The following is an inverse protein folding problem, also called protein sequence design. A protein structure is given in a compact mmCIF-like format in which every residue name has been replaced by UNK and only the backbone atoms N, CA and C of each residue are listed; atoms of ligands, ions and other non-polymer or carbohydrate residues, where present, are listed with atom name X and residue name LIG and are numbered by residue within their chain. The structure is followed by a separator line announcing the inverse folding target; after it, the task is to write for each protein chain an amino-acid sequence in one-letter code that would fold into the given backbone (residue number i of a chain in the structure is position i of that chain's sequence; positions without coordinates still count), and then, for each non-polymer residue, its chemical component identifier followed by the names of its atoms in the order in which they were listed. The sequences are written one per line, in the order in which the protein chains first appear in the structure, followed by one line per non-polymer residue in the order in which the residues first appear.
data_IF_505193712185
#
_entry.id   IF_505193712185
#
_cell.length_a   1.000
_cell.length_b   1.000
_cell.length_c   1.000
_cell.angle_alpha   90.00
_cell.angle_beta   90.00
_cell.angle_gamma   90.00
#
_symmetry.space_group_name_H-M   'P 1'
#
loop_
_entity.id
_entity.type
_entity.pdbx_description
1 polymer ?
#
# COMPACT_ATOMS: atom_id res chain seq x y z
N UNK A 1 -11.11 -13.89 3.84
CA UNK A 1 -9.75 -13.08 3.51
C UNK A 1 -10.03 -12.21 2.95
N UNK A 2 -8.83 -11.64 3.34
CA UNK A 2 -8.77 -9.95 2.93
C UNK A 2 -7.25 -9.88 2.31
N UNK A 3 -7.07 -8.92 0.62
CA UNK A 3 -6.35 -8.25 0.63
C UNK A 3 -5.32 -7.33 1.20
N UNK A 4 -4.52 -6.56 1.53
CA UNK A 4 -4.02 -5.95 2.06
C UNK A 4 -2.97 -5.27 1.47
N UNK A 5 -3.01 -3.91 0.96
CA UNK A 5 -1.48 -2.86 0.16
C UNK A 5 -1.70 -1.48 0.96
N UNK A 6 -0.25 -1.49 1.00
CA UNK A 6 0.31 -0.41 1.88
C UNK A 6 1.30 0.75 1.14
N UNK A 7 1.25 1.93 0.91
CA UNK A 7 2.28 2.51 0.03
C UNK A 7 2.63 3.34 1.43
N UNK A 8 4.07 3.20 1.68
CA UNK A 8 4.93 4.13 2.26
C UNK A 8 5.56 5.23 1.95
N UNK A 9 6.28 6.52 2.54
CA UNK A 9 6.98 7.66 2.12
C UNK A 9 8.23 7.16 3.36
N UNK A 10 9.03 8.01 3.13
CA UNK A 10 9.87 8.08 3.82
C UNK A 10 10.10 9.20 4.96
N UNK A 11 10.10 9.01 6.38
CA UNK A 11 10.62 9.69 7.54
C UNK A 11 11.84 9.60 8.06
N UNK A 12 12.01 10.33 8.93
CA UNK A 12 12.97 10.33 10.17
C UNK A 12 14.56 10.85 9.18
N UNK A 13 15.31 10.70 9.88
CA UNK A 13 16.76 11.11 8.90
C UNK A 13 17.11 10.41 7.80
N UNK A 14 16.92 11.49 6.67
CA UNK A 14 17.06 11.10 5.44
C UNK A 14 16.38 10.31 4.93
N UNK A 15 15.45 10.58 5.61
CA UNK A 15 13.81 9.33 4.77
C UNK A 15 14.27 7.84 5.16
N UNK A 16 14.79 7.59 5.55
CA UNK A 16 15.46 5.82 5.64
C UNK A 16 13.98 5.21 6.89
N UNK A 17 13.67 5.99 7.27
CA UNK A 17 12.23 4.93 7.98
C UNK A 17 10.88 4.84 6.55
N UNK A 18 10.80 3.91 6.53
CA UNK A 18 9.35 3.53 5.66
C UNK A 18 8.36 4.01 6.72
N UNK A 19 7.44 4.69 6.31
CA UNK A 19 6.03 5.19 7.15
C UNK A 19 4.98 5.07 6.46
N UNK A 20 3.80 4.29 6.88
CA UNK A 20 2.54 4.13 6.56
C UNK A 20 2.21 5.76 5.89
N UNK A 21 1.71 5.94 4.24
CA UNK A 21 0.84 6.82 3.70
C UNK A 21 -0.34 6.33 3.26
N UNK A 22 -0.53 5.16 2.41
CA UNK A 22 -1.65 4.65 2.14
C UNK A 22 -1.82 3.58 2.22
N UNK A 23 -3.26 2.70 2.78
CA UNK A 23 -3.64 1.77 3.11
C UNK A 23 -4.87 1.50 2.23
N UNK A 24 -4.27 0.06 1.87
CA UNK A 24 -5.81 -0.81 0.98
C UNK A 24 -6.09 -1.92 1.06
N UNK A 25 -7.66 -2.07 1.49
CA UNK A 25 -8.08 -3.53 1.98
C UNK A 25 -9.26 -3.89 1.07
N UNK A 26 -9.04 -4.93 0.66
CA UNK A 26 -10.24 -5.56 -0.76
C UNK A 26 -10.47 -7.03 0.38
N UNK A 27 -11.62 -6.88 0.27
CA UNK A 27 -12.51 -8.71 0.39
C UNK A 27 -11.99 -9.42 -0.56
N UNK A 28 -12.30 -10.79 -0.58
CA UNK A 28 -12.31 -11.71 -1.33
C UNK A 28 -13.11 -11.80 -2.96
N UNK A 29 -14.28 -11.10 -2.51
CA UNK A 29 -15.62 -10.95 -3.77
C UNK A 29 -15.14 -9.70 -4.39
N UNK A 30 -13.89 -8.54 -4.43
CA UNK A 30 -13.87 -7.21 -4.94
C UNK A 30 -14.40 -6.68 -4.21
N UNK A 31 -14.49 -6.20 -2.98
CA UNK A 31 -15.38 -5.55 -1.94
C UNK A 31 -14.34 -4.66 -1.56
N UNK A 32 -14.26 -3.25 -1.65
CA UNK A 32 -13.44 -2.74 -0.95
C UNK A 32 -13.75 -2.27 0.49
N UNK A 33 -13.05 -2.64 1.28
CA UNK A 33 -13.08 -2.25 3.03
C UNK A 33 -12.57 -1.25 3.58
N UNK A 34 -11.04 -0.79 3.15
CA UNK A 34 -10.51 0.06 3.69
C UNK A 34 -9.89 0.97 2.27
N UNK A 35 -9.69 1.94 1.69
CA UNK A 35 -8.58 2.80 0.62
C UNK A 35 -8.41 3.96 1.16
N UNK A 36 -7.47 4.86 2.13
CA UNK A 36 -7.47 5.84 2.64
C UNK A 36 -6.12 6.17 2.29
N UNK A 37 -5.46 7.78 2.27
CA UNK A 37 -4.30 8.13 2.23
C UNK A 37 -4.19 8.40 4.27
N UNK A 38 -3.08 8.34 4.24
CA UNK A 38 -2.77 8.16 6.09
C UNK A 38 -1.54 9.18 6.33
N UNK A 39 -1.41 10.18 7.25
CA UNK A 39 -0.98 11.08 7.55
C UNK A 39 0.17 10.58 8.63
N UNK A 40 1.80 9.92 8.33
CA UNK A 40 2.87 9.28 9.19
C UNK A 40 2.55 9.94 10.18
N UNK A 41 2.97 9.55 11.28
CA UNK A 41 3.02 10.54 12.28
C UNK A 41 4.25 11.34 12.78
N UNK A 42 5.53 10.87 11.78
CA UNK A 42 6.81 11.81 11.44
C UNK A 42 6.49 12.61 10.65
N UNK A 43 7.65 13.77 10.32
CA UNK A 43 7.45 14.72 9.22
C UNK A 43 8.14 13.13 7.86
N UNK A 44 7.23 14.39 6.77
CA UNK A 44 7.49 13.48 5.69
C UNK A 44 8.63 13.66 5.12
N UNK A 45 9.99 13.61 4.54
CA UNK A 45 10.90 14.07 4.03
C UNK A 45 11.29 13.99 2.72
N UNK A 46 10.56 12.24 2.39
CA UNK A 46 10.61 11.89 0.99
C UNK A 46 9.40 11.12 0.56
N UNK A 47 8.84 11.59 -0.20
CA UNK A 47 7.55 10.77 -0.61
C UNK A 47 7.47 9.28 -1.38
N UNK A 48 8.69 9.13 -1.97
CA UNK A 48 8.96 8.01 -2.75
C UNK A 48 7.94 8.04 -3.68
N UNK A 49 7.12 9.09 -3.92
CA UNK A 49 6.53 9.48 -5.59
C UNK A 49 6.19 8.21 -7.03
N UNK A 50 8.10 8.23 -7.04
CA UNK A 50 7.90 6.56 -7.94
C UNK A 50 7.45 5.93 -7.91
N UNK A 51 7.81 5.46 -6.87
CA UNK A 51 7.00 3.90 -6.06
C UNK A 51 5.99 4.03 -5.88
N UNK A 52 5.40 5.16 -4.56
CA UNK A 52 4.41 5.02 -3.85
C UNK A 52 3.30 5.82 -4.77
N UNK A 53 3.71 6.42 -5.54
CA UNK A 53 2.51 7.76 -6.21
C UNK A 53 1.92 8.51 -5.30
N UNK A 54 2.33 8.90 -4.10
CA UNK A 54 2.12 9.68 -2.93
C UNK A 54 2.67 11.08 -3.35
N UNK A 55 1.88 12.11 -3.53
CA UNK A 55 2.31 13.67 -2.91
C UNK A 55 1.71 14.45 -2.39
N UNK A 56 2.64 15.60 -1.67
CA UNK A 56 2.20 16.65 -0.67
C UNK A 56 0.58 16.54 -0.61
N UNK A 57 -0.20 16.82 -1.80
CA UNK A 57 -1.90 17.31 -1.57
C UNK A 57 -2.48 16.13 -1.43
N UNK A 58 -2.16 14.91 -1.29
CA UNK A 58 -2.75 13.85 -0.69
C UNK A 58 -2.56 13.77 0.65
N UNK A 59 -1.75 14.62 1.13
CA UNK A 59 -1.75 14.20 2.90
C UNK A 59 -2.53 15.63 3.63
N UNK A 60 -3.28 16.38 2.40
CA UNK A 60 -3.85 17.76 3.39
C UNK A 60 -4.71 17.50 3.98
N UNK A 61 -6.07 16.05 3.50
CA UNK A 61 -6.92 15.41 4.68
C UNK A 61 -6.58 14.01 4.55
N UNK A 62 -4.79 13.70 4.96
CA UNK A 62 -5.30 12.18 5.11
C UNK A 62 -5.56 11.83 6.79
N UNK A 63 -6.29 11.09 7.05
CA UNK A 63 -6.61 9.98 8.33
C UNK A 63 -5.28 10.10 8.97
N UNK A 64 -5.04 10.30 10.41
CA UNK A 64 -4.31 10.38 11.19
C UNK A 64 -4.11 8.81 11.72
N UNK A 65 -2.45 8.49 11.60
CA UNK A 65 -1.87 7.07 11.77
C UNK A 65 -2.75 6.79 12.72
N UNK A 66 -3.36 7.16 13.87
CA UNK A 66 -3.77 6.71 14.91
C UNK A 66 -5.44 6.14 14.80
N UNK A 67 -5.90 6.71 13.62
CA UNK A 67 -7.82 6.69 13.70
C UNK A 67 -7.18 5.75 12.29
N UNK A 68 -6.14 5.67 11.70
CA UNK A 68 -6.29 4.49 10.37
C UNK A 68 -5.86 3.26 10.65
N UNK A 69 -4.76 3.16 11.86
CA UNK A 69 -4.00 1.68 12.37
C UNK A 69 -5.65 1.14 12.91
N UNK A 70 -6.47 2.07 13.73
CA UNK A 70 -7.48 1.32 14.74
C UNK A 70 -8.58 1.01 13.79
N UNK A 71 -8.62 1.47 12.94
CA UNK A 71 -9.51 1.00 11.49
C UNK A 71 -9.04 -0.41 10.63
N UNK A 72 -8.12 -0.10 10.52
CA UNK A 72 -7.45 -1.24 9.29
C UNK A 72 -7.52 -2.36 10.76
N UNK A 73 -6.40 -2.28 11.86
CA UNK A 73 -6.57 -3.62 13.04
C UNK A 73 -8.35 -4.19 13.35
N UNK A 74 -9.14 -3.17 12.81
CA UNK A 74 -10.57 -3.73 13.64
C UNK A 74 -11.23 -4.85 12.09
N UNK A 75 -10.63 -3.99 10.89
CA UNK A 75 -10.82 -5.03 9.68
C UNK A 75 -10.25 -6.71 10.05
N UNK A 76 -8.87 -6.26 10.02
CA UNK A 76 -7.95 -7.36 10.20
C UNK A 76 -8.09 -8.64 11.01
N UNK A 77 -8.46 -8.04 12.26
CA UNK A 77 -9.25 -8.89 13.35
C UNK A 77 -9.64 -10.51 12.99
N UNK A 78 -9.58 -11.75 13.49
CA UNK A 78 -9.79 -12.79 12.97
C UNK A 78 -9.72 -13.16 11.48
N UNK A 79 -9.62 -12.66 10.42
CA UNK A 79 -9.02 -12.61 9.00
C UNK A 79 -8.28 -13.19 8.63
N UNK A 80 -8.10 -14.18 7.66
CA UNK A 80 -6.58 -14.24 7.20
C UNK A 80 -6.70 -13.15 5.88
N UNK A 81 -5.12 -12.16 6.20
CA UNK A 81 -4.30 -11.47 5.36
C UNK A 81 -3.25 -12.01 4.20
N UNK A 82 -3.69 -11.48 3.59
CA UNK A 82 -2.77 -11.67 2.15
C UNK A 82 -2.19 -10.67 1.55
N UNK A 83 -0.78 -10.65 0.84
CA UNK A 83 -0.27 -9.43 0.33
C UNK A 83 0.96 -10.31 0.17
N UNK A 84 1.47 -8.98 -1.41
CA UNK A 84 2.96 -9.26 -1.37
C UNK A 84 4.01 -8.90 -0.66
N UNK A 85 5.39 -9.76 -0.11
CA UNK A 85 5.81 -8.83 0.80
C UNK A 85 5.19 -8.27 2.32
N UNK A 86 4.42 -8.84 2.72
CA UNK A 86 3.03 -8.35 3.61
C UNK A 86 3.83 -7.52 5.10
N UNK A 87 5.04 -8.35 5.24
CA UNK A 87 6.12 -8.54 6.40
C UNK A 87 6.13 -6.61 6.60
N UNK A 88 6.38 -6.06 5.10
CA UNK A 88 6.82 -4.51 5.25
C UNK A 88 5.32 -4.13 5.35
N UNK A 89 4.09 -4.12 5.02
CA UNK A 89 3.13 -3.71 5.71
C UNK A 89 2.47 -3.57 7.21
N UNK A 90 2.91 -4.76 7.28
CA UNK A 90 2.39 -4.74 8.45
C UNK A 90 4.01 -4.34 9.85
N UNK A 91 4.94 -4.15 9.28
CA UNK A 91 6.19 -3.70 9.97
C UNK A 91 5.43 -2.13 10.00
N UNK A 92 5.20 -1.24 8.85
CA UNK A 92 4.86 0.04 8.94
C UNK A 92 3.30 0.26 9.32
N UNK A 93 2.58 -0.77 9.80
CA UNK A 93 1.32 -0.51 10.83
C UNK A 93 1.76 -1.03 12.25
N UNK A 94 3.11 -1.12 12.79
CA UNK A 94 3.12 -1.52 13.92
C UNK A 94 2.47 -2.66 14.19
N UNK A 95 2.10 -4.02 13.73
CA UNK A 95 1.50 -4.79 13.79
C UNK A 95 2.14 -6.31 13.72
N UNK A 96 1.66 -6.77 14.53
CA UNK A 96 2.07 -7.84 14.25
C UNK A 96 0.68 -9.00 14.26
N UNK A 97 0.74 -9.31 12.91
CA UNK A 97 0.04 -10.57 12.50
C UNK A 97 0.47 -12.01 12.45
N UNK A 98 -0.38 -12.95 13.40
CA UNK A 98 -0.58 -14.20 13.68
C UNK A 98 0.12 -15.06 12.51
N UNK A 99 1.31 -15.76 12.69
CA UNK A 99 1.72 -16.43 10.99
C UNK A 99 0.22 -17.36 10.13
N UNK A 100 -0.32 -17.99 11.22
CA UNK A 100 -1.52 -18.87 10.81
C UNK A 100 -2.42 -17.91 9.95
N UNK A 101 -2.33 -16.78 10.17
CA UNK A 101 -3.69 -15.47 9.85
C UNK A 101 -2.96 -15.18 8.61
N UNK A 102 -1.48 -15.25 8.07
CA UNK A 102 -0.58 -14.28 7.34
C UNK A 102 -0.52 -15.41 5.63
N UNK A 103 -0.75 -14.77 4.72
CA UNK A 103 -0.40 -15.69 3.68
C UNK A 103 0.38 -14.62 2.85
N UNK A 104 1.19 -14.81 2.54
CA UNK A 104 2.64 -13.89 2.02
C UNK A 104 2.84 -14.67 0.26
N UNK A 105 2.41 -13.68 -0.91
CA UNK A 105 2.31 -14.61 -2.13
C UNK A 105 3.80 -14.35 -2.71
N UNK A 106 4.59 -13.16 -1.85
CA UNK A 106 6.28 -13.40 -2.70
C UNK A 106 7.04 -14.65 -2.15
N UNK A 107 6.40 -15.57 -1.50
CA UNK A 107 7.09 -16.81 -0.68
C UNK A 107 6.00 -17.99 -1.34
N UNK A 108 4.77 -18.10 -2.54
CA UNK A 108 4.71 -18.99 -2.91
C UNK A 108 5.22 -19.02 -4.62
N UNK A 109 6.33 -20.19 -4.83
CA UNK A 109 6.55 -19.93 -5.97
C UNK A 109 6.01 -20.56 -7.67
N UNK A 110 4.91 -20.97 -7.59
CA UNK A 110 3.84 -21.35 -8.33
C UNK A 110 2.98 -20.12 -8.51
N UNK A 111 2.77 -19.18 -8.13
CA UNK A 111 2.41 -18.00 -8.52
C UNK A 111 3.58 -16.93 -9.66
N UNK A 112 4.97 -17.47 -9.18
CA UNK A 112 5.84 -16.75 -10.11
C UNK A 112 5.90 -17.81 -11.39
N UNK A 113 5.60 -19.04 -11.54
CA UNK A 113 5.65 -19.88 -12.81
C UNK A 113 4.53 -19.12 -13.92
N UNK A 114 2.98 -19.52 -12.73
CA UNK A 114 1.94 -18.88 -13.87
C UNK A 114 2.11 -17.33 -14.72
N UNK A 115 2.84 -17.07 -14.38
CA UNK A 115 3.42 -15.50 -15.04
C UNK A 115 3.59 -16.04 -16.49
N UNK A 116 3.48 -16.25 -17.09
CA UNK A 116 4.45 -16.25 -18.85
C UNK A 116 4.39 -15.30 -19.52
N UNK A 117 5.58 -14.27 -18.51
CA UNK A 117 5.97 -13.07 -19.27
C UNK A 117 7.17 -12.98 -18.95
N UNK A 118 7.77 -12.45 -20.34
CA UNK A 118 9.31 -12.12 -20.40
C UNK A 118 9.98 -11.54 -19.37
N UNK A 119 10.97 -12.25 -18.63
CA UNK A 119 12.10 -11.52 -17.29
C UNK A 119 11.61 -10.36 -16.94
N UNK A 120 11.57 -9.79 -15.46
CA UNK A 120 12.11 -9.17 -14.38
C UNK A 120 10.90 -8.18 -14.40
N UNK A 121 9.89 -8.67 -14.46
CA UNK A 121 8.61 -7.41 -14.05
C UNK A 121 8.10 -8.12 -12.73
N UNK A 122 8.48 -7.22 -11.65
CA UNK A 122 6.99 -7.56 -10.15
C UNK A 122 6.25 -7.32 -10.80
N UNK A 123 5.42 -8.48 -10.10
CA UNK A 123 3.77 -8.31 -10.05
C UNK A 123 3.32 -6.92 -9.31
N UNK A 124 3.73 -6.01 -9.80
CA UNK A 124 2.64 -4.79 -8.82
C UNK A 124 1.04 -5.14 -8.48
N UNK A 125 0.43 -5.42 -7.94
CA UNK A 125 -0.81 -5.70 -7.36
C UNK A 125 -1.78 -4.81 -8.54
N UNK A 126 -1.17 -3.54 -8.55
CA UNK A 126 -1.21 -2.80 -10.03
C UNK A 126 -1.96 -3.42 -11.26
N UNK A 127 -1.13 -4.43 -11.39
CA UNK A 127 -0.99 -5.28 -12.35
C UNK A 127 -2.57 -6.30 -12.60
N UNK A 128 -2.51 -6.65 -11.52
CA UNK A 128 -3.57 -7.83 -11.03
C UNK A 128 -5.10 -6.94 -10.91
N UNK A 129 -5.22 -5.65 -10.34
CA UNK A 129 -6.25 -4.78 -10.61
C UNK A 129 -6.72 -4.39 -11.45
N UNK A 130 -5.78 -4.35 -12.94
CA UNK A 130 -6.48 -4.31 -14.32
C UNK A 130 -7.18 -5.00 -14.95
N UNK A 131 -7.04 -6.40 -14.66
CA UNK A 131 -8.10 -7.15 -14.98
C UNK A 131 -9.55 -7.33 -14.02
N UNK A 132 -10.16 -6.33 -13.25
CA UNK A 132 -11.31 -5.98 -12.72
C UNK A 132 -11.52 -4.95 -13.53
N UNK A 133 -12.83 -5.38 -13.81
CA UNK A 133 -13.74 -4.32 -14.29
C UNK A 133 -14.49 -3.67 -13.98
N UNK A 134 -14.37 -2.11 -14.08
CA UNK A 134 -15.29 -0.77 -12.96
C UNK A 134 -14.07 0.01 -12.01
N UNK A 135 -12.90 -0.33 -12.11
CA UNK A 135 -11.75 0.59 -11.25
C UNK A 135 -11.26 1.24 -12.15
N UNK A 136 -11.29 2.19 -12.97
CA UNK A 136 -10.90 3.56 -13.68
C UNK A 136 -10.84 4.30 -12.67
N UNK A 137 -9.52 3.57 -11.42
CA UNK A 137 -8.71 4.64 -10.54
C UNK A 137 -8.15 5.41 -11.47
N UNK A 138 -8.72 6.55 -11.68
CA UNK A 138 -8.29 8.01 -12.27
C UNK A 138 -7.01 8.33 -10.95
N UNK A 139 -5.71 7.23 -11.33
CA UNK A 139 -4.57 7.87 -10.53
C UNK A 139 -4.23 8.99 -11.67
N UNK A 140 -4.72 10.08 -10.93
CA UNK A 140 -3.74 11.46 -11.75
C UNK A 140 -2.65 11.28 -11.73
N UNK A 141 -2.24 11.31 -13.42
CA UNK A 141 -0.78 11.88 -13.34
C UNK A 141 0.12 13.02 -12.49
N UNK A 142 -0.93 13.75 -11.79
CA UNK A 142 -1.10 15.30 -11.28
C UNK A 142 0.73 14.86 -10.21
N UNK A 143 0.87 13.74 -9.49
CA UNK A 143 1.84 13.77 -8.92
C UNK A 143 3.63 14.19 -9.76
N UNK A 144 3.36 14.20 -11.01
CA UNK A 144 4.74 14.35 -11.29
C UNK A 144 4.76 16.05 -12.43
N UNK A 145 3.53 16.55 -12.28
CA UNK A 145 3.67 17.56 -12.99
C UNK A 145 4.10 18.87 -12.77
N UNK A 146 3.98 18.39 -10.78
CA UNK A 146 3.61 19.89 -10.29
C UNK A 146 5.14 20.46 -9.82
N UNK A 147 6.27 20.00 -9.95
CA UNK A 147 7.99 19.96 -9.65
C UNK A 147 8.34 20.74 -10.38
N UNK A 148 7.80 21.73 -11.09
CA UNK A 148 8.88 22.57 -12.13
C UNK A 148 8.48 24.23 -12.13
N UNK A 149 8.03 24.70 -11.04
CA UNK A 149 7.48 26.22 -10.68
C UNK A 149 8.09 26.71 -9.32
N UNK A 150 9.13 26.39 -9.35
CA UNK A 150 10.24 27.64 -8.24
C UNK A 150 11.48 28.11 -8.87
N UNK A 151 11.59 29.49 -9.53
CA UNK A 151 12.86 30.09 -9.58
C UNK A 151 13.22 30.95 -8.84
#
# INVERSE_FOLDING_TARGET
MVAIDCEMVGTGPKGHVSSLARCSIVKYDGDVLYNEYILPPCHIVDYRTKWSSICKKHMVNATSFKAARSQILKILLGKIAVGHAIHNDFKALQYFNPKSLTRDTSQIPLLNQKANCPGNATMSLKRLTKQLPHWDIQVGKDCLYGANHWS
#
